data_IF_498237468158
#
_entry.id   IF_498237468158
#
_cell.length_a   1.000
_cell.length_b   1.000
_cell.length_c   1.000
_cell.angle_alpha   90.00
_cell.angle_beta   90.00
_cell.angle_gamma   90.00
#
_symmetry.space_group_name_H-M   'P 1'
#
loop_
_entity.id
_entity.type
_entity.pdbx_description
1 polymer ?
#
# COMPACT_ATOMS: atom_id res chain seq x y z
N UNK A 1 -15.09 10.00 -37.22
CA UNK A 1 -14.17 8.79 -37.13
C UNK A 1 -13.16 9.00 -36.39
N UNK A 2 -13.49 8.36 -34.99
CA UNK A 2 -12.66 8.49 -33.55
C UNK A 2 -11.55 7.18 -34.11
N UNK A 3 -10.28 7.59 -33.76
CA UNK A 3 -9.16 7.43 -34.09
C UNK A 3 -8.77 5.78 -33.26
N UNK A 4 -9.01 3.96 -34.02
CA UNK A 4 -8.48 2.96 -33.73
C UNK A 4 -7.30 3.26 -33.61
N UNK A 5 -6.49 3.42 -31.99
CA UNK A 5 -5.67 3.14 -31.10
C UNK A 5 -5.68 1.91 -31.25
N UNK A 6 -5.47 1.14 -32.31
CA UNK A 6 -4.81 0.21 -31.93
C UNK A 6 -3.52 -0.56 -31.61
N UNK A 7 -2.65 -0.80 -30.66
CA UNK A 7 -1.18 -1.57 -30.43
C UNK A 7 -1.42 -2.46 -31.18
N UNK A 8 -0.56 -3.16 -32.22
CA UNK A 8 -0.65 -4.01 -32.73
C UNK A 8 0.08 -5.25 -32.65
N UNK A 9 0.43 -5.20 -31.18
CA UNK A 9 1.02 -6.45 -30.51
C UNK A 9 -0.13 -7.59 -29.47
N UNK A 10 -1.39 -7.05 -30.26
CA UNK A 10 -2.39 -8.29 -29.01
C UNK A 10 -3.63 -8.98 -29.92
N UNK A 11 -3.34 -8.04 -31.36
CA UNK A 11 -4.34 -8.60 -32.08
C UNK A 11 -5.65 -8.95 -31.77
N UNK A 12 -6.26 -8.12 -30.47
CA UNK A 12 -7.44 -7.78 -30.27
C UNK A 12 -8.29 -6.28 -30.71
N UNK A 13 -9.10 -6.25 -31.14
CA UNK A 13 -9.80 -5.29 -31.43
C UNK A 13 -10.52 -4.67 -29.89
N UNK A 14 -10.06 -3.83 -29.08
CA UNK A 14 -10.52 -3.37 -27.63
C UNK A 14 -10.36 -1.86 -27.60
N UNK A 15 -11.71 -1.48 -27.33
CA UNK A 15 -11.72 -0.01 -26.73
C UNK A 15 -10.70 0.44 -25.43
N UNK A 16 -10.19 1.85 -25.62
CA UNK A 16 -9.96 2.58 -24.58
C UNK A 16 -10.26 2.20 -23.28
N UNK A 17 -11.83 2.19 -23.20
CA UNK A 17 -12.44 1.81 -22.28
C UNK A 17 -11.81 0.38 -21.34
N UNK A 18 -12.17 -0.51 -22.49
CA UNK A 18 -12.13 -1.66 -22.11
C UNK A 18 -10.74 -2.11 -21.74
N UNK A 19 -9.21 -1.79 -22.69
CA UNK A 19 -7.86 -1.81 -22.14
C UNK A 19 -8.12 -0.70 -20.47
N UNK A 20 -8.71 -0.08 -20.45
CA UNK A 20 -8.50 0.71 -18.89
C UNK A 20 -8.80 -0.25 -17.97
N UNK A 21 -10.29 -1.04 -18.11
CA UNK A 21 -10.91 -1.87 -17.30
C UNK A 21 -10.25 -3.20 -16.82
N UNK A 22 -9.57 -3.58 -18.12
CA UNK A 22 -8.39 -4.22 -18.37
C UNK A 22 -7.39 -4.38 -17.18
N UNK A 23 -6.63 -3.44 -17.39
CA UNK A 23 -5.20 -2.85 -16.60
C UNK A 23 -5.81 -2.82 -15.46
N UNK A 24 -6.98 -2.31 -15.16
CA UNK A 24 -7.51 -1.78 -13.63
C UNK A 24 -7.79 -2.97 -12.66
N UNK A 25 -8.55 -4.40 -13.78
CA UNK A 25 -8.56 -5.70 -13.29
C UNK A 25 -7.38 -6.41 -13.06
N UNK A 26 -6.32 -6.54 -13.20
CA UNK A 26 -4.76 -6.46 -13.57
C UNK A 26 -4.01 -5.75 -12.18
N UNK A 27 -4.37 -4.49 -11.93
CA UNK A 27 -3.68 -4.06 -10.58
C UNK A 27 -4.73 -4.06 -9.60
N UNK A 28 -6.09 -4.64 -9.42
CA UNK A 28 -6.23 -5.04 -8.52
C UNK A 28 -6.00 -6.46 -8.11
N UNK A 29 -5.56 -7.48 -9.28
CA UNK A 29 -5.21 -8.52 -8.59
C UNK A 29 -4.11 -8.63 -7.96
N UNK A 30 -2.89 -7.67 -8.27
CA UNK A 30 -1.42 -7.45 -8.27
C UNK A 30 -1.72 -6.79 -6.64
N UNK A 31 -2.46 -5.89 -6.49
CA UNK A 31 -2.87 -4.93 -5.21
C UNK A 31 -3.28 -6.42 -3.86
N UNK A 32 -4.54 -7.39 -4.49
CA UNK A 32 -5.33 -8.48 -3.64
C UNK A 32 -3.63 -9.37 -3.12
N UNK A 33 -2.53 -9.66 -3.96
CA UNK A 33 -1.40 -10.58 -3.43
C UNK A 33 -0.78 -9.66 -2.23
N UNK A 34 -0.11 -8.83 -2.32
CA UNK A 34 0.02 -7.92 -1.19
C UNK A 34 -0.82 -7.90 0.06
N UNK A 35 -2.42 -7.65 -0.42
CA UNK A 35 -3.55 -7.45 0.75
C UNK A 35 -3.19 -8.12 1.71
N UNK A 36 -3.00 -9.48 1.30
CA UNK A 36 -3.77 -11.09 2.00
C UNK A 36 -1.98 -10.91 3.03
N UNK A 37 -1.16 -10.22 2.87
CA UNK A 37 0.09 -9.84 3.63
C UNK A 37 -0.11 -9.44 4.86
N UNK A 38 -1.03 -8.04 4.63
CA UNK A 38 -1.13 -7.24 5.71
C UNK A 38 -2.61 -7.38 6.56
N UNK A 39 -3.45 -8.58 5.56
CA UNK A 39 -4.41 -8.88 6.82
C UNK A 39 -3.53 -9.68 7.78
N UNK A 40 -3.04 -10.53 7.25
CA UNK A 40 -2.19 -11.99 7.65
C UNK A 40 -1.82 -11.50 9.30
N UNK A 41 -0.82 -10.38 9.06
CA UNK A 41 -0.05 -9.03 10.05
C UNK A 41 -1.13 -8.74 10.82
N UNK A 42 -2.68 -7.96 10.16
CA UNK A 42 -3.34 -7.84 10.87
C UNK A 42 -4.17 -8.32 12.01
N UNK A 43 -4.40 -9.88 11.38
CA UNK A 43 -5.13 -10.84 12.48
C UNK A 43 -3.91 -11.65 13.54
N UNK A 44 -2.61 -12.03 13.05
CA UNK A 44 -2.07 -12.04 13.68
C UNK A 44 -1.73 -11.37 15.26
N UNK A 45 -1.78 -9.80 14.82
CA UNK A 45 -1.85 -8.90 15.97
C UNK A 45 -2.83 -9.16 17.10
N UNK A 46 -4.12 -8.65 16.30
CA UNK A 46 -5.25 -9.26 17.25
C UNK A 46 -5.52 -10.29 17.93
N UNK A 47 -4.79 -11.06 17.63
CA UNK A 47 -4.48 -12.81 18.81
C UNK A 47 -3.65 -12.22 19.67
N UNK A 48 -2.77 -11.81 19.40
CA UNK A 48 -1.89 -11.18 20.96
C UNK A 48 -1.99 -10.74 22.01
N UNK A 49 -3.76 -9.79 21.76
CA UNK A 49 -4.66 -9.34 23.14
C UNK A 49 -4.70 -10.22 23.74
N UNK A 50 -5.25 -11.06 23.22
CA UNK A 50 -6.31 -12.48 24.02
C UNK A 50 -4.65 -13.43 24.25
N UNK A 51 -3.41 -13.68 24.24
CA UNK A 51 -2.56 -14.59 25.12
C UNK A 51 -2.32 -14.02 26.63
N UNK A 52 -1.88 -15.27 27.43
CA UNK A 52 -1.30 -15.02 28.34
C UNK A 52 -0.43 -13.46 28.78
N UNK A 53 0.47 -14.05 28.01
CA UNK A 53 1.75 -13.15 28.10
C UNK A 53 1.09 -11.49 27.21
N UNK A 54 0.59 -11.40 27.12
CA UNK A 54 -0.33 -9.72 26.97
C UNK A 54 -0.11 -8.76 28.18
N UNK A 55 -0.69 -9.69 28.88
CA UNK A 55 -0.40 -8.58 30.78
C UNK A 55 0.97 -9.04 31.37
N UNK A 56 1.74 -9.70 31.25
CA UNK A 56 2.81 -9.35 30.97
C UNK A 56 3.97 -8.23 30.62
N UNK A 57 3.34 -7.75 29.50
CA UNK A 57 3.90 -6.25 28.73
C UNK A 57 3.76 -4.95 29.38
N UNK A 58 4.83 -4.41 29.65
CA UNK A 58 5.01 -3.25 30.07
C UNK A 58 3.95 -2.16 29.39
N UNK A 59 3.42 -0.80 29.99
CA UNK A 59 2.67 -0.43 29.66
C UNK A 59 2.83 0.15 28.43
N UNK A 60 4.15 0.72 28.17
CA UNK A 60 4.60 1.35 26.83
C UNK A 60 4.66 0.47 25.44
N UNK A 61 4.48 -0.88 25.76
CA UNK A 61 4.55 -1.66 24.63
C UNK A 61 3.29 -2.07 24.46
N UNK A 62 2.07 -1.91 25.52
CA UNK A 62 0.79 -2.20 25.75
C UNK A 62 -0.13 -1.05 24.69
N UNK A 63 0.64 0.07 25.12
CA UNK A 63 0.12 1.25 24.26
C UNK A 63 0.53 0.91 22.75
N UNK A 64 2.08 0.93 22.51
CA UNK A 64 2.83 1.06 21.22
C UNK A 64 2.17 -0.35 20.58
N UNK A 65 1.30 -1.37 20.74
CA UNK A 65 0.46 -2.45 20.55
C UNK A 65 -0.54 -1.83 19.69
N UNK A 66 -1.37 -1.34 20.90
CA UNK A 66 -2.39 -0.45 20.56
C UNK A 66 -2.84 0.29 19.10
N UNK A 67 -1.53 1.25 19.10
CA UNK A 67 -1.49 2.17 17.99
C UNK A 67 -1.24 1.32 16.76
N UNK A 68 -0.24 0.33 17.08
CA UNK A 68 -0.23 -0.75 15.38
C UNK A 68 -1.29 -1.82 14.77
N UNK A 69 -1.87 -1.98 16.09
CA UNK A 69 -3.07 -2.51 15.71
C UNK A 69 -4.09 -1.99 14.91
N UNK A 70 -4.52 -0.55 15.80
CA UNK A 70 -5.02 0.69 14.84
C UNK A 70 -4.55 0.94 13.52
N UNK A 71 -3.66 1.06 13.25
CA UNK A 71 -2.79 1.79 12.12
C UNK A 71 -2.98 0.15 10.92
N UNK A 72 -2.46 -0.81 11.46
CA UNK A 72 -2.70 -2.15 10.81
C UNK A 72 -4.27 -2.32 10.61
N UNK A 73 -5.22 -2.00 10.97
CA UNK A 73 -6.79 -1.84 10.77
C UNK A 73 -7.19 -0.53 9.81
N UNK A 74 -6.44 0.19 10.10
CA UNK A 74 -6.63 1.19 8.80
C UNK A 74 -6.29 1.37 7.65
N UNK A 75 -5.18 0.92 7.66
CA UNK A 75 -4.01 0.59 6.76
C UNK A 75 -5.37 -0.32 5.58
N UNK A 76 -5.55 -1.52 6.30
CA UNK A 76 -7.22 -2.37 5.53
C UNK A 76 -8.11 -1.59 5.25
N UNK A 77 -8.81 -1.00 5.86
CA UNK A 77 -9.83 0.14 5.57
C UNK A 77 -9.39 0.67 4.09
N UNK A 78 -8.37 0.93 4.49
CA UNK A 78 -7.68 1.85 2.90
C UNK A 78 -7.43 0.85 2.03
N UNK A 79 -6.98 -0.19 1.76
CA UNK A 79 -6.62 -0.80 1.15
C UNK A 79 -7.88 -1.42 -0.45
N UNK A 80 -8.92 -0.95 0.81
CA UNK A 80 -10.60 -2.10 0.09
C UNK A 80 -11.15 -0.62 -0.52
N UNK A 81 -10.70 0.33 -0.47
CA UNK A 81 -11.14 1.73 -1.40
C UNK A 81 -10.98 1.62 -2.89
N UNK A 82 -9.90 1.42 -3.63
CA UNK A 82 -10.18 0.83 -4.79
C UNK A 82 -11.55 0.35 -5.35
N UNK A 83 -11.76 -0.99 -4.52
CA UNK A 83 -12.90 -1.60 -4.70
C UNK A 83 -14.26 -0.94 -4.87
N UNK A 84 -14.54 -0.03 -3.72
CA UNK A 84 -15.60 1.14 -3.25
C UNK A 84 -15.46 2.02 -4.59
N UNK A 85 -14.52 3.01 -4.60
CA UNK A 85 -14.35 3.59 -5.78
C UNK A 85 -14.69 3.29 -6.90
N UNK A 86 -13.89 2.03 -7.12
CA UNK A 86 -14.39 1.14 -8.22
C UNK A 86 -16.41 1.30 -8.91
N UNK A 87 -16.47 0.53 -7.53
CA UNK A 87 -18.02 0.19 -7.77
C UNK A 87 -19.29 1.19 -7.60
N UNK A 88 -18.76 2.75 -6.98
CA UNK A 88 -19.24 3.79 -7.00
C UNK A 88 -19.14 4.42 -8.27
N UNK A 89 -18.21 5.26 -8.90
CA UNK A 89 -17.72 6.10 -9.76
C UNK A 89 -18.02 5.52 -11.48
N UNK A 90 -17.43 3.73 -11.49
CA UNK A 90 -17.67 3.30 -12.97
C UNK A 90 -19.22 3.87 -12.95
N UNK A 91 -20.13 3.87 -12.52
CA UNK A 91 -21.93 3.80 -12.91
C UNK A 91 -22.09 5.35 -12.87
N UNK A 92 -21.28 6.70 -12.76
CA UNK A 92 -21.31 8.02 -13.12
C UNK A 92 -20.48 8.44 -14.57
N UNK A 93 -19.69 7.89 -14.86
CA UNK A 93 -18.54 8.50 -16.01
C UNK A 93 -17.65 8.87 -15.25
N UNK A 94 -17.43 9.73 -14.09
CA UNK A 94 -16.52 10.59 -13.47
C UNK A 94 -14.92 10.04 -13.62
N UNK A 95 -14.59 9.95 -14.34
CA UNK A 95 -13.21 9.06 -14.40
C UNK A 95 -12.09 9.75 -13.75
N UNK A 96 -11.94 11.48 -14.10
CA UNK A 96 -10.78 12.24 -13.42
C UNK A 96 -10.95 12.04 -11.59
N UNK A 97 -12.49 12.12 -11.07
CA UNK A 97 -12.28 12.36 -9.62
C UNK A 97 -11.82 10.84 -9.02
N UNK A 98 -12.43 9.82 -9.89
CA UNK A 98 -12.11 8.43 -9.16
C UNK A 98 -10.10 7.94 -8.96
N UNK A 99 -9.63 8.76 -10.31
CA UNK A 99 -8.16 8.22 -10.23
C UNK A 99 -7.79 9.61 -9.08
N UNK A 100 -8.43 10.67 -8.96
CA UNK A 100 -7.24 11.72 -7.85
C UNK A 100 -8.05 11.19 -6.56
N UNK A 101 -9.36 10.57 -6.10
CA UNK A 101 -9.10 10.54 -4.97
C UNK A 101 -8.37 9.18 -4.69
N UNK A 102 -8.42 8.03 -5.69
CA UNK A 102 -7.76 6.66 -5.72
C UNK A 102 -6.32 6.95 -4.70
N UNK A 103 -5.35 7.61 -5.97
CA UNK A 103 -4.15 7.97 -5.51
C UNK A 103 -3.85 8.62 -4.30
N UNK A 104 -4.61 9.44 -3.75
CA UNK A 104 -4.50 9.89 -2.07
C UNK A 104 -5.13 8.53 -1.52
N UNK A 105 -5.74 7.98 -1.36
CA UNK A 105 -6.35 6.93 -0.46
C UNK A 105 -5.15 5.97 -0.82
N UNK A 106 -4.63 5.47 -2.29
CA UNK A 106 -3.19 4.37 -1.99
C UNK A 106 -2.17 4.97 -1.05
N UNK A 107 -1.83 6.37 -0.95
CA UNK A 107 -1.03 6.54 -0.32
C UNK A 107 -1.14 7.13 0.93
N UNK A 108 -2.43 7.40 1.40
CA UNK A 108 -2.84 6.59 2.97
C UNK A 108 -2.24 5.38 3.11
N UNK A 109 -3.28 4.50 2.53
CA UNK A 109 -2.88 3.62 2.84
C UNK A 109 -1.63 2.61 2.65
N UNK A 110 -1.09 3.13 1.96
CA UNK A 110 0.84 2.72 1.89
C UNK A 110 1.00 3.53 3.41
N UNK A 111 1.55 4.80 3.54
CA UNK A 111 1.37 5.14 4.93
C UNK A 111 1.35 4.47 6.31
N UNK A 112 0.14 4.12 6.60
CA UNK A 112 -0.40 3.53 7.65
C UNK A 112 0.12 2.00 7.78
N UNK A 113 0.10 1.59 6.26
CA UNK A 113 1.08 0.39 6.46
C UNK A 113 2.23 0.21 6.57
N UNK A 114 3.28 1.44 6.53
CA UNK A 114 4.38 1.25 6.99
C UNK A 114 4.83 1.39 8.05
N UNK A 115 4.07 2.33 8.79
CA UNK A 115 3.97 2.70 10.08
C UNK A 115 3.52 1.52 10.91
N UNK A 116 2.48 0.47 10.45
CA UNK A 116 2.24 -0.48 10.87
C UNK A 116 3.29 -1.37 11.08
N UNK A 117 4.10 -1.81 9.72
CA UNK A 117 5.23 -2.62 9.36
C UNK A 117 6.29 -2.54 10.99
N UNK A 118 7.14 -0.96 10.50
CA UNK A 118 8.18 -0.13 11.30
C UNK A 118 7.44 -0.64 12.73
N UNK A 119 6.12 -0.19 13.32
CA UNK A 119 5.46 -0.30 15.00
C UNK A 119 5.49 -1.50 15.47
N UNK A 120 5.14 -2.84 14.30
CA UNK A 120 5.37 -4.35 14.98
C UNK A 120 6.57 -4.59 15.08
N UNK A 121 7.61 -4.05 14.55
CA UNK A 121 9.22 -4.88 14.58
C UNK A 121 9.28 -4.01 16.03
N UNK A 122 9.47 -2.94 16.14
CA UNK A 122 10.19 -1.85 17.10
C UNK A 122 8.82 -2.80 18.00
N UNK A 123 7.95 -2.96 18.88
CA UNK A 123 7.23 -3.87 19.39
C UNK A 123 7.70 -5.27 19.68
N UNK A 124 8.34 -5.94 18.59
CA UNK A 124 8.80 -7.47 18.73
C UNK A 124 10.11 -7.09 19.71
N UNK A 125 11.04 -6.38 19.21
CA UNK A 125 12.44 -5.56 19.59
C UNK A 125 12.09 -5.21 21.18
N UNK A 126 10.98 -4.48 21.29
CA UNK A 126 10.64 -3.86 22.94
C UNK A 126 10.51 -5.02 23.88
N UNK A 127 9.61 -5.94 23.17
CA UNK A 127 9.23 -7.15 23.97
C UNK A 127 10.68 -7.83 24.25
N UNK A 128 11.46 -8.59 23.35
CA UNK A 128 12.64 -9.47 23.07
C UNK A 128 13.56 -8.50 23.84
N UNK A 129 14.04 -7.67 24.05
CA UNK A 129 15.07 -6.94 24.39
C UNK A 129 15.10 -5.46 24.81
N UNK A 130 13.82 -5.34 25.22
CA UNK A 130 13.84 -3.72 25.58
C UNK A 130 13.46 -2.81 24.73
N UNK A 131 13.50 -1.22 25.53
CA UNK A 131 13.81 -0.37 24.65
C UNK A 131 14.52 0.25 23.84
N UNK A 132 16.05 -0.19 24.21
CA UNK A 132 16.91 0.64 23.57
C UNK A 132 16.89 0.07 21.89
N UNK A 133 16.84 -1.67 21.77
CA UNK A 133 16.67 -2.26 20.69
C UNK A 133 15.27 -1.92 19.72
N UNK A 134 14.09 -1.66 20.42
CA UNK A 134 12.72 -1.12 20.06
C UNK A 134 12.98 0.20 19.66
N UNK A 135 13.64 0.76 19.82
CA UNK A 135 14.21 2.23 19.31
C UNK A 135 14.95 2.07 17.79
N UNK A 136 16.01 1.03 18.12
CA UNK A 136 17.04 0.58 16.80
C UNK A 136 16.30 0.16 15.58
N UNK A 137 15.31 -0.38 16.75
CA UNK A 137 14.45 -1.25 14.90
C UNK A 137 13.03 -0.88 14.34
N UNK A 138 13.03 0.63 15.00
CA UNK A 138 11.92 1.67 14.75
C UNK A 138 12.69 2.19 13.50
N UNK A 139 13.55 2.72 13.71
CA UNK A 139 14.49 3.88 13.28
C UNK A 139 15.12 3.09 11.84
N UNK A 140 15.85 2.07 11.49
CA UNK A 140 16.41 1.05 10.62
C UNK A 140 15.02 0.79 10.26
N UNK A 141 14.18 0.12 10.78
CA UNK A 141 12.98 0.08 9.73
C UNK A 141 12.19 1.09 9.00
N UNK A 142 12.27 1.94 9.51
CA UNK A 142 11.72 3.44 9.30
C UNK A 142 12.56 3.95 7.85
N UNK A 143 13.62 3.76 8.19
CA UNK A 143 14.52 4.10 6.83
C UNK A 143 14.75 3.46 6.08
N UNK A 144 14.32 1.64 6.18
CA UNK A 144 14.26 1.13 5.04
C UNK A 144 12.83 1.36 4.27
N UNK A 145 11.82 1.22 5.07
CA UNK A 145 10.46 1.70 4.31
C UNK A 145 10.31 3.28 3.61
N UNK A 146 11.08 4.31 4.53
CA UNK A 146 11.19 5.35 3.41
C UNK A 146 11.91 5.18 2.39
N UNK A 147 12.97 4.71 2.43
CA UNK A 147 13.98 4.93 1.26
C UNK A 147 13.56 4.21 0.09
N UNK A 148 12.92 3.15 -0.24
CA UNK A 148 12.55 1.89 -0.61
C UNK A 148 11.37 3.00 -1.24
N UNK A 149 10.40 3.62 -0.63
CA UNK A 149 9.29 4.28 -1.07
C UNK A 149 9.49 5.85 -1.78
N UNK A 150 11.10 6.32 -1.06
CA UNK A 150 11.20 7.51 -2.68
C UNK A 150 12.14 7.33 -3.16
N UNK A 151 12.77 6.30 -2.96
CA UNK A 151 13.38 5.21 -4.15
C UNK A 151 12.97 5.14 -5.43
N UNK A 152 11.46 4.57 -5.32
CA UNK A 152 10.83 4.15 -6.42
C UNK A 152 10.14 5.32 -7.33
N UNK A 153 9.86 6.08 -6.47
CA UNK A 153 9.25 7.55 -7.18
C UNK A 153 10.38 8.26 -7.74
N UNK A 154 11.50 8.26 -7.68
CA UNK A 154 12.62 9.76 -7.56
C UNK A 154 13.36 8.69 -8.93
N UNK A 155 13.57 7.10 -9.12
CA UNK A 155 14.09 6.36 -9.94
C UNK A 155 13.18 6.36 -11.52
N UNK A 156 11.61 6.47 -11.08
CA UNK A 156 11.52 6.73 -12.47
C UNK A 156 11.25 7.84 -13.14
N UNK A 157 10.62 8.64 -12.05
CA UNK A 157 11.30 10.29 -12.97
C UNK A 157 12.25 10.55 -13.43
N UNK A 158 13.21 9.77 -13.21
CA UNK A 158 14.96 9.92 -14.37
C UNK A 158 14.79 9.27 -15.14
N UNK A 159 13.99 8.16 -15.03
CA UNK A 159 14.03 6.95 -16.53
C UNK A 159 12.82 7.85 -17.44
N UNK A 160 12.14 8.06 -16.94
CA UNK A 160 10.94 9.05 -17.99
C UNK A 160 11.20 10.35 -18.61
N UNK A 161 12.79 10.92 -18.27
CA UNK A 161 13.62 11.55 -18.83
C UNK A 161 14.12 11.68 -20.04
N UNK A 162 14.10 10.34 -20.87
CA UNK A 162 14.91 10.44 -22.60
C UNK A 162 14.02 10.26 -23.32
N UNK A 163 13.37 11.37 -23.77
CA UNK A 163 12.97 10.95 -25.44
C UNK A 163 13.95 11.39 -25.75
N UNK A 164 14.95 10.41 -26.57
CA UNK A 164 15.43 10.46 -27.66
C UNK A 164 15.28 10.79 -29.21
N UNK A 165 14.61 12.74 -29.14
CA UNK A 165 14.09 12.90 -30.75
C UNK A 165 15.09 12.50 -31.56
N UNK A 166 14.51 11.35 -32.89
CA UNK A 166 15.79 11.55 -33.85
C UNK A 166 15.99 12.32 -34.99
N UNK A 167 16.95 13.36 -34.68
CA UNK A 167 17.65 14.38 -35.18
C UNK A 167 17.80 13.78 -36.60
N UNK A 168 17.33 14.96 -37.23
CA UNK A 168 17.38 15.24 -39.10
C UNK A 168 16.55 13.84 -39.79
#
# INVERSE_FOLDING_TARGET
MAGTDADPEDGREETLTERLDRNWNALLQELRVVQTGTQLLTGFLLTVAFQQTFRGLADWQQMLYLVVVSLAVLSTVFALMPVALHRALFRRRAMAELVAWGDRMVKVGMATTGLAVVGALALIFGVVAGAGPAIGAAVVGGLLVGSIWFALPVGLRRGAREPHAPSA
#
